data_IF_535536407259
#
_entry.id   IF_535536407259
#
_cell.length_a   1.000
_cell.length_b   1.000
_cell.length_c   1.000
_cell.angle_alpha   90.00
_cell.angle_beta   90.00
_cell.angle_gamma   90.00
#
_symmetry.space_group_name_H-M   'P 1'
#
loop_
_entity.id
_entity.type
_entity.pdbx_description
1 polymer ?
#
# COMPACT_ATOMS: atom_id res chain seq x y z
N UNK A 1 -21.50 -0.80 18.24
CA UNK A 1 -21.49 0.14 17.12
C UNK A 1 -20.95 -0.27 15.92
N UNK A 2 -21.66 -0.25 14.78
CA UNK A 2 -21.12 -0.61 13.67
C UNK A 2 -20.48 0.88 13.24
N UNK A 3 -19.22 1.56 12.92
CA UNK A 3 -18.69 2.54 12.72
C UNK A 3 -18.48 2.05 11.26
N UNK A 4 -19.46 2.53 10.25
CA UNK A 4 -19.43 2.62 8.66
C UNK A 4 -17.95 3.72 8.53
N UNK A 5 -17.22 3.53 8.11
CA UNK A 5 -16.17 4.45 7.73
C UNK A 5 -16.65 5.29 6.17
N UNK A 6 -17.35 6.89 7.00
CA UNK A 6 -17.46 7.50 5.83
C UNK A 6 -16.90 7.32 4.31
N UNK A 7 -17.63 6.99 3.16
CA UNK A 7 -17.09 7.03 1.67
C UNK A 7 -16.24 8.01 1.63
N UNK A 8 -15.32 8.60 1.80
CA UNK A 8 -14.38 9.41 1.18
C UNK A 8 -15.87 10.54 -0.16
N UNK A 9 -15.75 11.88 0.28
CA UNK A 9 -16.52 12.41 -0.87
C UNK A 9 -15.72 12.52 -2.62
N UNK A 10 -16.37 11.40 -3.28
CA UNK A 10 -15.43 11.62 -4.56
C UNK A 10 -15.50 12.31 -5.59
N UNK A 11 -15.75 14.07 -5.00
CA UNK A 11 -16.36 15.02 -6.24
C UNK A 11 -15.02 15.69 -6.62
N UNK A 12 -15.16 15.19 -8.07
CA UNK A 12 -13.92 15.59 -8.72
C UNK A 12 -12.88 14.69 -9.15
N UNK A 13 -12.92 13.55 -8.67
CA UNK A 13 -12.29 12.40 -9.23
C UNK A 13 -12.62 11.61 -10.07
N UNK A 14 -11.21 11.24 -10.90
CA UNK A 14 -11.49 10.33 -12.14
C UNK A 14 -12.14 9.07 -11.68
N UNK A 15 -12.92 8.45 -12.76
CA UNK A 15 -13.29 7.08 -12.43
C UNK A 15 -12.31 6.14 -12.38
N UNK A 16 -10.99 6.25 -12.56
CA UNK A 16 -9.95 5.65 -12.32
C UNK A 16 -9.39 5.85 -10.54
N UNK A 17 -9.70 6.75 -10.39
CA UNK A 17 -9.32 6.93 -8.85
C UNK A 17 -10.53 6.78 -8.17
N UNK A 18 -12.01 6.77 -8.27
CA UNK A 18 -13.03 6.12 -7.62
C UNK A 18 -12.68 4.93 -7.29
N UNK A 19 -12.49 3.84 -8.43
CA UNK A 19 -12.48 2.54 -8.67
C UNK A 19 -11.06 1.94 -7.82
N UNK A 20 -10.42 2.80 -7.81
CA UNK A 20 -8.82 2.47 -6.97
C UNK A 20 -9.35 2.65 -5.55
N UNK A 21 -10.26 3.57 -4.88
CA UNK A 21 -10.39 4.05 -3.67
C UNK A 21 -12.03 2.70 -3.51
N UNK A 22 -12.37 2.18 -4.19
CA UNK A 22 -13.43 1.18 -4.09
C UNK A 22 -12.94 -0.21 -3.65
N UNK A 23 -11.80 -0.34 -4.45
CA UNK A 23 -10.65 -1.92 -4.65
C UNK A 23 -10.00 -1.22 -3.09
N UNK A 24 -9.80 -0.60 -2.70
CA UNK A 24 -8.82 -0.30 -0.69
C UNK A 24 -9.60 -0.77 -0.14
N UNK A 25 -11.22 -0.23 -0.58
CA UNK A 25 -12.37 -0.64 0.72
C UNK A 25 -12.47 -1.98 0.29
N UNK A 26 -12.78 -2.83 -0.82
CA UNK A 26 -12.81 -4.46 -0.93
C UNK A 26 -11.94 -4.92 -0.04
N UNK A 27 -10.72 -4.82 -0.58
CA UNK A 27 -9.67 -5.65 -0.43
C UNK A 27 -9.27 -5.42 1.45
N UNK A 28 -9.97 -4.21 2.15
CA UNK A 28 -9.57 -4.00 3.42
C UNK A 28 -11.08 -4.81 4.19
N UNK A 29 -12.38 -4.69 3.68
CA UNK A 29 -13.54 -5.71 4.20
C UNK A 29 -13.48 -7.18 3.94
N UNK A 30 -12.55 -7.93 2.50
CA UNK A 30 -12.41 -8.96 2.72
C UNK A 30 -11.50 -9.52 3.86
N UNK A 31 -10.13 -8.67 4.07
CA UNK A 31 -9.32 -8.68 5.42
C UNK A 31 -9.64 -8.85 6.54
N UNK A 32 -11.08 -8.33 7.01
CA UNK A 32 -11.53 -8.30 8.10
C UNK A 32 -12.86 -9.09 8.01
N UNK A 33 -13.42 -9.69 7.17
CA UNK A 33 -14.12 -11.10 7.03
C UNK A 33 -13.46 -12.08 7.52
N UNK A 34 -12.38 -12.05 6.81
CA UNK A 34 -11.41 -13.33 7.10
C UNK A 34 -11.26 -13.43 8.44
N UNK A 35 -10.34 -12.57 8.98
CA UNK A 35 -10.09 -11.85 10.53
C UNK A 35 -11.63 -12.63 11.37
N UNK A 36 -13.08 -12.31 10.75
CA UNK A 36 -13.86 -12.67 11.54
C UNK A 36 -13.98 -13.95 12.26
N UNK A 37 -14.15 -14.76 10.47
CA UNK A 37 -14.32 -15.86 10.12
C UNK A 37 -13.53 -17.39 10.80
N UNK A 38 -12.40 -16.20 11.55
CA UNK A 38 -10.96 -17.31 12.44
C UNK A 38 -11.40 -17.08 13.94
N UNK A 39 -11.69 -15.60 14.28
CA UNK A 39 -11.95 -16.08 15.97
C UNK A 39 -13.34 -16.45 15.98
N UNK A 40 -14.10 -16.77 14.80
CA UNK A 40 -15.17 -17.83 15.32
C UNK A 40 -14.98 -19.68 15.51
N UNK A 41 -13.90 -19.39 15.18
CA UNK A 41 -13.60 -21.15 15.05
C UNK A 41 -13.57 -21.62 16.76
N UNK A 42 -14.36 -22.78 16.51
CA UNK A 42 -14.74 -23.20 18.39
C UNK A 42 -13.48 -23.81 18.82
N UNK A 43 -12.93 -22.95 19.92
CA UNK A 43 -12.26 -23.37 21.20
C UNK A 43 -11.43 -24.98 20.78
N UNK A 44 -10.22 -25.27 19.89
CA UNK A 44 -9.75 -26.42 19.49
C UNK A 44 -8.56 -26.17 19.14
N UNK A 45 -7.70 -26.35 20.34
CA UNK A 45 -6.07 -26.07 20.24
C UNK A 45 -5.59 -25.11 19.32
N UNK A 46 -5.60 -23.57 20.16
CA UNK A 46 -4.79 -22.84 19.96
C UNK A 46 -2.99 -23.05 20.09
N UNK A 47 -2.56 -24.11 18.72
CA UNK A 47 -1.03 -24.50 18.96
C UNK A 47 -1.23 -23.35 18.10
N UNK A 48 1.04 -23.12 18.32
CA UNK A 48 1.57 -22.42 17.50
C UNK A 48 1.81 -21.91 15.90
N UNK A 49 0.58 -22.62 15.38
CA UNK A 49 0.45 -22.49 14.19
C UNK A 49 -0.63 -21.08 13.53
N UNK A 50 -1.39 -21.27 14.29
CA UNK A 50 -2.65 -20.11 14.44
C UNK A 50 -2.30 -18.33 14.17
N UNK A 51 -0.94 -18.37 15.06
CA UNK A 51 -0.26 -17.12 14.95
C UNK A 51 0.44 -16.70 13.44
N UNK A 52 0.81 -18.02 13.22
CA UNK A 52 1.42 -17.77 11.90
C UNK A 52 0.15 -17.48 10.48
N UNK A 53 -0.56 -18.07 10.89
CA UNK A 53 -1.66 -17.93 9.58
C UNK A 53 -2.50 -15.96 9.83
N UNK A 54 -2.40 -15.71 11.15
CA UNK A 54 -2.82 -14.69 11.34
C UNK A 54 -2.05 -13.20 10.83
N UNK A 55 -0.37 -13.67 11.25
CA UNK A 55 0.12 -12.63 10.21
C UNK A 55 0.59 -12.82 9.14
N UNK A 56 0.53 -13.96 8.41
CA UNK A 56 0.45 -14.31 6.72
C UNK A 56 -0.92 -13.83 6.37
N UNK A 57 -1.83 -13.39 7.10
CA UNK A 57 -2.98 -12.86 6.70
C UNK A 57 -3.06 -11.10 6.54
N UNK A 58 -2.58 -10.56 7.62
CA UNK A 58 -2.28 -9.41 7.30
C UNK A 58 -1.60 -9.00 6.77
N UNK A 59 -0.13 -9.93 6.13
CA UNK A 59 0.99 -9.59 4.95
C UNK A 59 0.36 -9.75 3.69
N UNK A 60 -0.71 -10.29 3.18
CA UNK A 60 -1.69 -10.41 2.11
C UNK A 60 -2.36 -9.07 1.89
N UNK A 61 -3.02 -8.72 2.92
CA UNK A 61 -3.86 -7.54 2.98
C UNK A 61 -2.92 -6.68 2.66
N UNK A 62 -2.29 -6.12 3.86
CA UNK A 62 -1.16 -5.24 3.22
C UNK A 62 -0.63 -5.10 1.48
N UNK A 63 0.07 -6.31 1.07
CA UNK A 63 0.30 -6.69 -0.52
C UNK A 63 -0.24 -5.96 -1.23
N UNK A 64 -1.78 -6.79 -1.13
CA UNK A 64 -2.99 -6.43 -2.31
C UNK A 64 -3.56 -4.76 -2.34
N UNK A 65 -3.72 -4.45 -0.94
CA UNK A 65 -3.77 -2.59 -1.23
C UNK A 65 -1.99 -2.03 -1.63
N UNK A 66 -1.10 -2.47 -1.16
CA UNK A 66 -0.09 -2.10 -2.13
C UNK A 66 -0.23 -2.36 -3.22
N UNK A 67 -0.56 -2.50 -4.76
CA UNK A 67 -0.82 -3.22 -5.45
C UNK A 67 -1.44 -2.69 -6.49
N UNK A 68 -2.91 -2.44 -5.20
CA UNK A 68 -3.78 -1.24 -5.74
C UNK A 68 -3.60 0.25 -5.55
N UNK A 69 -2.60 0.37 -5.44
CA UNK A 69 -1.73 1.94 -5.57
C UNK A 69 -0.80 2.08 -6.57
N UNK A 70 0.07 1.22 -6.47
CA UNK A 70 1.03 0.86 -7.62
C UNK A 70 0.42 0.81 -8.77
N UNK A 71 -0.53 -0.12 -9.34
CA UNK A 71 -2.15 -0.64 -10.61
C UNK A 71 -2.27 1.27 -10.49
N UNK A 72 -2.53 1.48 -9.98
CA UNK A 72 -3.05 3.09 -9.97
C UNK A 72 -2.30 4.21 -10.62
N UNK A 73 -1.62 4.36 -9.77
CA UNK A 73 -0.26 4.88 -9.99
C UNK A 73 0.38 5.25 -11.67
N UNK A 74 0.43 3.84 -11.80
CA UNK A 74 0.99 3.39 -13.11
C UNK A 74 -0.28 3.56 -14.47
N UNK A 75 -1.36 3.22 -13.68
CA UNK A 75 -2.91 3.36 -15.19
C UNK A 75 -2.80 4.98 -15.12
N UNK A 76 -2.93 5.64 -14.34
CA UNK A 76 -3.30 6.98 -14.50
C UNK A 76 -2.45 8.01 -14.97
N UNK A 77 -0.84 7.57 -15.00
CA UNK A 77 0.15 8.59 -15.75
C UNK A 77 0.00 7.48 -17.17
N UNK A 78 -0.56 5.95 -17.52
CA UNK A 78 -1.05 5.87 -18.69
C UNK A 78 -2.24 6.12 -19.44
N UNK A 79 -2.97 7.04 -18.60
CA UNK A 79 -4.02 7.47 -19.17
C UNK A 79 -3.86 8.77 -19.57
N UNK A 80 -2.86 9.43 -18.79
CA UNK A 80 -2.44 11.17 -19.14
C UNK A 80 -1.29 10.75 -20.33
N UNK A 81 -0.88 10.09 -20.34
CA UNK A 81 0.29 9.74 -21.18
C UNK A 81 0.43 8.03 -22.08
N UNK A 82 -0.61 8.22 -22.92
CA UNK A 82 -0.47 6.72 -23.50
C UNK A 82 0.65 5.86 -24.40
N UNK A 83 0.96 6.81 -24.89
CA UNK A 83 3.05 6.50 -25.46
C UNK A 83 3.78 6.40 -23.88
N UNK A 84 3.88 6.43 -23.06
CA UNK A 84 5.11 6.03 -22.11
C UNK A 84 5.03 4.62 -22.19
N UNK A 85 6.28 4.04 -22.24
CA UNK A 85 6.51 2.15 -22.17
C UNK A 85 6.91 2.11 -21.17
N UNK A 86 6.44 1.01 -20.71
CA UNK A 86 5.98 0.70 -19.56
C UNK A 86 7.04 0.53 -18.48
N UNK A 87 8.28 0.23 -19.09
CA UNK A 87 9.61 -0.04 -18.20
C UNK A 87 9.54 1.59 -18.03
N UNK A 88 9.40 2.48 -18.30
CA UNK A 88 9.33 3.60 -17.82
C UNK A 88 8.92 3.91 -16.73
N UNK A 89 7.88 3.14 -15.90
CA UNK A 89 7.18 3.72 -15.29
C UNK A 89 7.18 2.21 -14.01
N UNK A 90 7.96 1.15 -14.11
CA UNK A 90 7.60 0.18 -12.94
C UNK A 90 8.60 0.36 -11.85
N UNK A 91 9.53 1.05 -11.94
CA UNK A 91 10.11 1.78 -10.54
C UNK A 91 9.61 3.10 -9.90
N UNK A 92 9.65 3.35 -8.69
CA UNK A 92 9.26 4.42 -7.96
C UNK A 92 9.81 5.47 -8.06
N UNK A 93 11.30 5.74 -8.38
CA UNK A 93 12.13 6.78 -9.25
C UNK A 93 11.47 7.04 -10.48
N UNK A 94 11.21 6.43 -11.32
CA UNK A 94 11.17 6.59 -12.21
C UNK A 94 9.35 7.22 -12.66
N UNK A 95 8.62 6.61 -11.82
CA UNK A 95 7.35 7.05 -11.69
C UNK A 95 7.37 8.48 -11.00
N UNK A 96 8.03 8.29 -9.92
CA UNK A 96 8.01 10.14 -9.51
C UNK A 96 8.73 11.21 -10.67
N UNK A 97 9.48 10.78 -11.51
CA UNK A 97 10.01 11.81 -12.35
C UNK A 97 8.86 11.49 -13.68
N UNK A 98 8.14 10.52 -13.59
CA UNK A 98 7.28 10.62 -14.81
C UNK A 98 6.05 11.14 -14.18
N UNK A 99 5.40 11.16 -13.29
CA UNK A 99 4.34 12.30 -12.50
C UNK A 99 4.51 13.68 -12.50
N UNK A 100 5.69 13.95 -12.26
CA UNK A 100 6.29 15.36 -12.07
C UNK A 100 6.30 15.85 -13.55
N UNK A 101 6.81 14.80 -14.71
CA UNK A 101 7.06 15.41 -16.27
C UNK A 101 5.15 15.74 -16.89
N UNK A 102 4.45 14.57 -16.84
CA UNK A 102 3.40 13.98 -17.45
C UNK A 102 1.62 14.65 -16.72
N UNK A 103 2.24 14.46 -15.10
CA UNK A 103 1.09 14.56 -14.64
C UNK A 103 1.00 16.15 -13.90
N UNK A 104 2.42 16.90 -13.81
CA UNK A 104 2.66 17.52 -13.05
C UNK A 104 2.30 17.82 -11.93
N UNK A 105 2.30 16.34 -11.06
CA UNK A 105 2.66 16.36 -9.83
C UNK A 105 3.79 15.75 -9.27
N UNK A 106 4.69 16.70 -7.96
CA UNK A 106 5.54 15.99 -7.60
C UNK A 106 4.92 14.94 -6.30
N UNK A 107 5.51 13.98 -6.27
CA UNK A 107 4.81 12.85 -5.48
C UNK A 107 5.70 13.20 -4.03
N UNK A 108 6.57 13.63 -4.08
CA UNK A 108 7.35 13.80 -2.53
C UNK A 108 6.13 15.06 -1.67
N UNK A 109 5.34 15.89 -2.61
CA UNK A 109 4.89 17.04 -2.33
C UNK A 109 3.32 16.24 -1.30
N UNK A 110 3.38 14.97 -1.36
CA UNK A 110 2.59 14.45 -0.38
C UNK A 110 3.41 14.22 1.33
N UNK A 111 2.84 14.58 2.02
CA UNK A 111 3.23 15.16 3.04
C UNK A 111 3.51 13.76 3.69
N UNK A 112 2.52 12.23 3.17
CA UNK A 112 3.19 10.94 4.00
C UNK A 112 3.70 9.97 3.21
N UNK A 113 4.53 10.91 1.72
CA UNK A 113 4.84 9.91 0.76
C UNK A 113 5.87 8.83 1.34
N UNK A 114 7.11 9.72 2.56
CA UNK A 114 7.88 8.40 3.32
C UNK A 114 7.24 7.26 3.31
N UNK A 115 5.61 7.28 3.93
CA UNK A 115 5.13 6.20 4.76
C UNK A 115 4.60 4.87 3.19
N UNK A 116 4.29 5.86 2.37
CA UNK A 116 4.05 5.00 0.87
C UNK A 116 5.09 4.32 0.15
N UNK A 117 6.15 5.22 0.21
CA UNK A 117 7.07 3.99 0.17
C UNK A 117 7.40 2.85 1.10
N UNK A 118 7.51 3.42 2.42
CA UNK A 118 8.11 2.66 3.70
C UNK A 118 6.46 0.97 3.49
N UNK A 119 5.55 0.80 3.05
CA UNK A 119 4.75 0.04 2.68
C UNK A 119 5.11 -0.52 1.39
N UNK A 120 5.86 0.24 0.32
CA UNK A 120 6.30 -0.67 -0.56
C UNK A 120 7.55 -1.38 -0.22
N UNK A 121 8.05 -0.79 0.61
CA UNK A 121 9.52 -1.69 0.93
C UNK A 121 8.76 -3.12 1.47
N UNK A 122 7.93 -2.82 3.08
CA UNK A 122 7.20 -3.97 3.32
C UNK A 122 6.46 -4.75 2.22
N UNK A 123 5.88 -4.51 1.11
CA UNK A 123 5.46 -5.55 0.18
C UNK A 123 6.90 -6.46 -0.31
N UNK A 124 7.83 -5.56 -0.88
CA UNK A 124 9.00 -6.22 -1.24
C UNK A 124 9.34 -7.24 -0.18
N UNK A 125 9.46 -6.79 1.38
CA UNK A 125 10.35 -7.93 1.91
C UNK A 125 8.77 -8.55 2.27
N UNK A 126 8.19 -8.93 2.27
CA UNK A 126 7.05 -9.96 2.07
C UNK A 126 7.24 -10.69 0.61
N UNK A 127 7.05 -10.09 -0.57
CA UNK A 127 6.82 -11.05 -1.65
C UNK A 127 8.31 -11.87 -1.81
N UNK A 128 8.96 -10.67 -1.62
CA UNK A 128 10.75 -10.97 -2.19
C UNK A 128 11.46 -11.78 -1.41
N UNK A 129 11.55 -11.41 0.03
CA UNK A 129 12.12 -11.46 1.51
C UNK A 129 11.71 -12.49 2.60
N UNK A 130 10.68 -13.24 1.95
CA UNK A 130 9.68 -13.84 2.83
C UNK A 130 9.33 -13.73 4.38
N UNK A 131 8.93 -12.11 4.17
CA UNK A 131 9.19 -11.09 5.26
C UNK A 131 10.27 -10.53 5.90
N UNK A 132 11.18 -10.93 5.20
CA UNK A 132 12.60 -10.33 5.94
C UNK A 132 13.22 -9.27 5.18
N UNK A 133 13.72 -8.10 5.58
CA UNK A 133 14.19 -7.13 4.53
C UNK A 133 15.09 -7.64 3.06
N UNK A 134 15.07 -7.48 1.94
CA UNK A 134 15.85 -8.26 1.08
C UNK A 134 17.64 -7.78 1.27
N UNK A 135 18.16 -8.25 0.70
CA UNK A 135 20.08 -8.04 1.02
C UNK A 135 19.94 -6.56 -0.15
N UNK A 136 19.34 -6.59 -1.06
CA UNK A 136 19.27 -5.03 -1.63
C UNK A 136 18.56 -4.23 -0.51
N UNK A 137 17.80 -4.07 0.08
CA UNK A 137 17.49 -3.28 1.12
C UNK A 137 18.43 -2.98 2.13
N UNK A 138 19.36 -4.26 2.38
CA UNK A 138 20.15 -4.24 3.42
C UNK A 138 21.36 -4.00 2.99
N UNK A 139 21.75 -3.49 1.48
CA UNK A 139 23.58 -3.14 1.78
C UNK A 139 22.97 -1.92 0.94
N UNK A 140 22.39 -1.70 0.30
CA UNK A 140 21.71 -0.38 -0.50
C UNK A 140 21.57 0.60 -0.22
N UNK A 141 20.52 0.68 0.41
CA UNK A 141 19.68 1.69 0.84
C UNK A 141 19.18 1.29 2.49
N UNK A 142 19.80 0.86 3.00
CA UNK A 142 19.55 0.43 4.45
C UNK A 142 18.77 1.68 5.32
N UNK A 143 19.25 2.99 5.94
CA UNK A 143 18.98 4.23 6.53
C UNK A 143 17.72 4.45 5.86
N UNK A 144 17.76 4.24 4.78
CA UNK A 144 16.53 4.84 3.83
C UNK A 144 15.38 4.34 3.69
N UNK A 145 15.23 2.81 3.86
CA UNK A 145 14.83 1.68 4.03
C UNK A 145 14.09 1.71 5.62
N UNK A 146 14.93 2.09 6.42
CA UNK A 146 14.54 2.67 7.91
C UNK A 146 14.09 3.64 8.17
N UNK A 147 14.10 4.25 7.80
CA UNK A 147 13.04 5.83 7.63
C UNK A 147 11.94 5.83 6.99
N UNK A 148 11.98 5.29 5.65
CA UNK A 148 10.53 4.82 5.32
C UNK A 148 9.64 3.76 6.10
N UNK A 149 10.30 2.88 6.45
CA UNK A 149 9.45 1.74 7.32
C UNK A 149 8.98 2.43 8.60
N UNK A 150 9.93 3.13 9.11
CA UNK A 150 9.62 4.29 10.78
C UNK A 150 8.48 5.40 10.15
N UNK A 151 8.40 5.93 8.98
CA UNK A 151 7.54 6.78 8.76
C UNK A 151 5.79 6.62 8.31
N UNK A 152 6.28 5.16 7.62
CA UNK A 152 4.68 3.93 7.47
C UNK A 152 4.50 3.27 8.62
N UNK A 153 5.24 3.66 10.02
CA UNK A 153 5.19 3.09 11.62
C UNK A 153 4.90 1.41 11.56
N UNK A 154 5.96 0.83 10.90
CA UNK A 154 5.99 -0.42 10.49
C UNK A 154 7.37 -1.18 11.71
N UNK A 155 6.96 -2.20 12.49
CA UNK A 155 7.44 -2.38 13.35
C UNK A 155 9.01 -3.68 12.73
N UNK A 156 9.95 -3.39 13.04
CA UNK A 156 11.12 -4.44 12.35
C UNK A 156 11.45 -5.29 14.05
N UNK A 157 11.59 -6.57 13.96
CA UNK A 157 12.44 -7.47 14.55
C UNK A 157 13.46 -8.16 14.15
N UNK A 158 14.63 -7.76 14.13
CA UNK A 158 16.25 -7.30 13.30
C UNK A 158 15.70 -7.36 12.12
N UNK A 159 15.94 -8.03 10.89
CA UNK A 159 15.38 -7.64 9.77
C UNK A 159 14.29 -8.02 9.25
N UNK A 160 13.22 -8.81 10.12
CA UNK A 160 11.79 -9.38 9.85
C UNK A 160 10.78 -8.02 10.19
N UNK A 161 9.93 -7.96 8.89
CA UNK A 161 8.62 -7.22 9.30
C UNK A 161 7.66 -7.46 9.69
N UNK A 162 7.15 -6.88 11.13
CA UNK A 162 6.35 -7.37 11.68
C UNK A 162 5.06 -6.26 11.77
N UNK A 163 3.63 -7.61 10.39
CA UNK A 163 2.59 -6.69 10.21
C UNK A 163 1.37 -6.98 11.35
N UNK A 164 0.85 -5.93 11.60
CA UNK A 164 -0.21 -6.00 12.92
C UNK A 164 -1.61 -5.27 12.26
N UNK A 165 -2.80 -5.92 12.70
CA UNK A 165 -3.86 -5.43 12.15
C UNK A 165 -4.10 -3.39 11.95
N UNK A 166 -3.39 -2.80 12.75
CA UNK A 166 -3.17 -1.64 12.59
C UNK A 166 -2.26 -0.93 11.36
N UNK A 167 -1.46 -1.93 10.95
CA UNK A 167 -0.45 -1.66 9.57
C UNK A 167 -1.27 -1.87 8.19
N UNK A 168 -2.64 -2.79 8.27
CA UNK A 168 -3.44 -2.77 7.61
C UNK A 168 -4.51 -1.43 7.17
N UNK A 169 -4.80 -1.31 8.05
CA UNK A 169 -5.59 0.31 7.85
C UNK A 169 -5.17 1.56 8.33
N UNK A 170 -3.79 1.53 8.68
CA UNK A 170 -2.58 2.51 8.31
C UNK A 170 -2.56 2.71 6.86
N UNK A 171 -1.67 1.31 6.54
CA UNK A 171 -2.19 0.72 4.65
C UNK A 171 -2.87 1.98 3.86
N UNK A 172 -4.15 1.28 4.46
CA UNK A 172 -5.42 1.79 3.11
C UNK A 172 -5.52 3.34 3.52
N UNK A 173 -5.45 3.85 4.62
CA UNK A 173 -5.58 5.55 4.80
C UNK A 173 -4.36 6.13 4.33
N UNK A 174 -3.35 5.71 4.31
CA UNK A 174 -2.66 6.56 3.64
C UNK A 174 -2.12 6.34 1.90
N UNK A 175 -2.80 4.97 1.66
CA UNK A 175 -3.32 4.98 0.23
C UNK A 175 -4.16 5.54 -0.54
N UNK A 176 -5.55 5.23 0.62
CA UNK A 176 -6.70 6.15 0.41
C UNK A 176 -6.10 7.85 -0.02
N UNK A 177 -5.44 8.51 0.77
CA UNK A 177 -5.04 9.64 1.15
C UNK A 177 -4.37 10.10 -0.60
N UNK A 178 -3.12 9.21 -0.66
CA UNK A 178 -2.14 9.16 -1.79
C UNK A 178 -2.83 9.61 -3.35
N UNK A 179 -4.21 8.34 -2.94
CA UNK A 179 -5.07 8.21 -4.52
C UNK A 179 -5.33 9.71 -4.84
N UNK A 180 -6.36 9.76 -3.52
CA UNK A 180 -6.65 11.18 -3.53
C UNK A 180 -5.99 12.30 -4.47
N UNK A 181 -4.65 12.51 -3.88
CA UNK A 181 -3.86 13.47 -3.83
C UNK A 181 -3.64 13.59 -4.96
N UNK A 182 -3.25 12.14 -5.90
CA UNK A 182 -2.85 12.72 -6.88
C UNK A 182 -3.56 12.62 -8.41
N UNK A 183 -4.96 11.72 -7.80
CA UNK A 183 -6.28 12.02 -8.70
C UNK A 183 -6.83 13.64 -9.11
N UNK A 184 -6.61 14.51 -7.93
CA UNK A 184 -7.49 15.18 -7.48
C UNK A 184 -6.68 16.91 -7.87
N UNK A 185 -4.87 16.16 -8.14
CA UNK A 185 -4.05 17.00 -8.45
C UNK A 185 -3.45 17.17 -10.15
N UNK A 186 -3.76 16.27 -10.91
CA UNK A 186 -3.52 15.42 -11.96
C UNK A 186 -4.47 16.54 -13.15
N UNK A 187 -3.82 16.86 -14.06
CA UNK A 187 -4.92 16.86 -15.30
C UNK A 187 -6.13 16.11 -15.14
N UNK A 188 -7.20 16.68 -15.57
CA UNK A 188 -8.32 15.40 -16.25
C UNK A 188 -7.88 14.95 -17.88
N UNK A 189 -8.37 13.70 -17.58
CA UNK A 189 -8.16 13.29 -18.85
C UNK A 189 -9.57 12.99 -19.89
#
# INVERSE_FOLDING_TARGET
>A
MNGRTPVPSTAGMTALGEAALGQLVIRTADYYTLLRLEGSAPNGRSGRHLRGFAAVRHGNALTDIVAVLESFTVNRLLNLRPGIAYNKVMKWTDRIKMWKKYGGVDLAAYPRFQAVLGFVEVRNALEHGLGRLTERQLDQHRDEVIRQLAAAGVRLDGDRVLIMPEDVERCRDVGGEFVKFLDLNAPRT
#
